data_IF_534372973787
#
_entry.id   IF_534372973787
#
_cell.length_a   1.000
_cell.length_b   1.000
_cell.length_c   1.000
_cell.angle_alpha   90.00
_cell.angle_beta   90.00
_cell.angle_gamma   90.00
#
_symmetry.space_group_name_H-M   'P 1'
#
loop_
_entity.id
_entity.type
_entity.pdbx_description
1 polymer ?
#
# COMPACT_ATOMS: atom_id res chain seq x y z
N UNK A 1 26.69 -18.04 -17.57
CA UNK A 1 27.81 -18.61 -16.27
C UNK A 1 26.49 -18.08 -14.73
N UNK A 2 26.55 -18.73 -14.43
CA UNK A 2 25.59 -18.57 -12.75
C UNK A 2 26.63 -18.17 -12.22
N UNK A 3 26.47 -16.74 -11.31
CA UNK A 3 26.98 -16.06 -10.14
C UNK A 3 26.58 -16.45 -9.16
N UNK A 4 27.78 -17.65 -8.67
CA UNK A 4 27.35 -18.85 -7.36
C UNK A 4 27.06 -17.56 -6.30
N UNK A 5 25.84 -17.55 -5.74
CA UNK A 5 25.22 -16.59 -4.31
C UNK A 5 25.87 -16.78 -3.02
N UNK A 6 26.71 -18.02 -3.21
CA UNK A 6 28.18 -18.49 -2.01
C UNK A 6 28.89 -17.91 -1.77
N UNK A 7 29.08 -17.98 -2.98
CA UNK A 7 30.73 -16.72 -3.46
C UNK A 7 30.61 -15.13 -2.83
N UNK A 8 29.29 -14.55 -2.97
CA UNK A 8 28.84 -13.37 -2.48
C UNK A 8 29.13 -13.46 -1.22
N UNK A 9 28.49 -14.23 0.14
CA UNK A 9 28.23 -14.48 1.43
C UNK A 9 29.38 -14.66 2.19
N UNK A 10 30.30 -15.42 1.07
CA UNK A 10 31.86 -15.94 1.61
C UNK A 10 32.71 -13.92 1.29
N UNK A 11 32.26 -13.58 0.82
CA UNK A 11 33.57 -11.93 0.30
C UNK A 11 32.41 -11.01 1.25
N UNK A 12 31.20 -11.38 1.34
CA UNK A 12 31.16 -10.23 2.62
C UNK A 12 31.41 -10.53 4.17
N UNK A 13 31.95 -12.16 4.61
CA UNK A 13 31.85 -12.45 5.73
C UNK A 13 33.57 -12.11 5.57
N UNK A 14 34.61 -12.49 4.08
CA UNK A 14 35.76 -11.73 4.39
C UNK A 14 36.34 -10.09 4.49
N UNK A 15 35.18 -9.35 4.12
CA UNK A 15 35.19 -7.84 3.57
C UNK A 15 34.75 -7.71 5.46
N UNK A 16 34.29 -8.09 6.13
CA UNK A 16 33.94 -7.29 7.53
C UNK A 16 34.73 -7.98 8.47
N UNK A 17 34.99 -9.16 8.28
CA UNK A 17 36.54 -9.31 9.06
C UNK A 17 37.64 -8.86 8.83
N UNK A 18 38.42 -8.11 7.79
CA UNK A 18 39.27 -7.09 7.45
C UNK A 18 38.94 -5.56 8.26
N UNK A 19 37.86 -5.61 8.10
CA UNK A 19 37.24 -4.08 8.42
C UNK A 19 37.48 -4.52 9.59
N UNK A 20 36.97 -5.56 10.47
CA UNK A 20 37.04 -5.66 12.35
C UNK A 20 39.09 -5.78 12.63
N UNK A 21 39.29 -6.22 11.35
CA UNK A 21 40.89 -6.23 12.19
C UNK A 21 41.35 -4.79 11.75
N UNK A 22 40.91 -4.21 10.68
CA UNK A 22 41.52 -2.43 10.78
C UNK A 22 41.14 -1.45 11.61
N UNK A 23 39.76 -2.00 12.28
CA UNK A 23 39.17 -1.17 13.37
C UNK A 23 39.95 -1.42 14.86
N UNK A 24 40.88 -2.71 14.85
CA UNK A 24 41.31 -3.01 15.79
C UNK A 24 42.49 -2.38 16.52
N UNK A 25 43.37 -1.74 15.16
CA UNK A 25 44.49 -1.55 15.05
C UNK A 25 44.13 0.51 15.31
N UNK A 26 43.09 0.73 15.10
CA UNK A 26 43.37 2.03 15.66
C UNK A 26 42.69 2.25 17.26
N UNK A 27 43.69 3.49 17.80
CA UNK A 27 43.79 3.83 18.78
C UNK A 27 42.47 3.63 19.57
N UNK A 28 42.58 3.69 20.90
CA UNK A 28 41.19 3.50 22.03
C UNK A 28 40.24 4.85 21.46
N UNK A 29 41.15 5.46 21.27
CA UNK A 29 40.57 6.93 21.13
C UNK A 29 39.24 7.46 20.09
N UNK A 30 39.44 6.73 18.67
CA UNK A 30 38.92 6.91 17.47
C UNK A 30 37.69 5.52 17.76
N UNK A 31 38.01 4.24 18.62
CA UNK A 31 36.98 3.55 18.62
C UNK A 31 35.96 4.20 19.54
N UNK A 32 36.36 5.53 20.24
CA UNK A 32 35.06 5.85 21.17
C UNK A 32 34.37 6.91 20.30
N UNK A 33 34.81 7.49 19.70
CA UNK A 33 34.66 8.42 18.69
C UNK A 33 33.28 7.35 17.48
N UNK A 34 33.30 6.29 16.93
CA UNK A 34 32.92 5.16 15.85
C UNK A 34 31.96 4.52 16.92
N UNK A 35 31.69 4.28 18.10
CA UNK A 35 30.92 3.71 18.61
C UNK A 35 29.48 4.95 18.85
N UNK A 36 29.90 6.18 19.32
CA UNK A 36 29.18 7.01 19.64
C UNK A 36 28.10 7.60 17.92
N UNK A 37 29.36 7.65 17.23
CA UNK A 37 28.42 7.98 15.65
C UNK A 37 27.55 6.76 15.36
N UNK A 38 28.16 5.69 15.49
CA UNK A 38 26.95 4.64 15.35
C UNK A 38 26.06 4.26 16.23
N UNK A 39 25.87 4.68 17.75
CA UNK A 39 24.85 4.72 18.23
C UNK A 39 24.01 6.17 17.91
N UNK A 40 24.39 7.26 17.75
CA UNK A 40 23.89 8.50 17.21
C UNK A 40 23.01 8.04 15.70
N UNK A 41 23.49 7.29 14.88
CA UNK A 41 22.86 6.96 13.43
C UNK A 41 21.85 5.66 14.14
N UNK A 42 21.73 5.10 15.15
CA UNK A 42 20.72 4.04 15.52
C UNK A 42 19.71 5.11 16.10
N UNK A 43 19.60 5.31 16.74
CA UNK A 43 19.03 6.33 17.67
C UNK A 43 17.98 7.34 17.15
N UNK A 44 18.87 8.05 15.51
CA UNK A 44 18.54 8.64 14.36
C UNK A 44 17.35 7.76 13.81
N UNK A 45 17.93 6.45 13.38
CA UNK A 45 16.47 5.85 12.57
C UNK A 45 15.41 4.99 13.29
N UNK A 46 15.48 5.03 14.98
CA UNK A 46 14.63 4.98 15.58
C UNK A 46 13.72 5.82 16.05
N UNK A 47 13.90 7.35 15.47
CA UNK A 47 13.45 8.22 16.05
C UNK A 47 12.31 8.79 14.56
N UNK A 48 13.07 7.96 13.55
CA UNK A 48 11.94 8.08 11.93
C UNK A 48 11.69 7.63 11.52
N UNK A 49 11.03 6.10 12.47
CA UNK A 49 10.40 5.05 12.55
C UNK A 49 9.01 4.88 13.25
N UNK A 50 8.15 5.82 12.68
CA UNK A 50 6.41 6.06 12.89
C UNK A 50 6.05 7.18 12.19
N UNK A 51 6.15 7.31 10.75
CA UNK A 51 4.98 8.04 10.28
C UNK A 51 3.89 6.93 9.91
N UNK A 52 2.83 6.61 10.73
CA UNK A 52 1.39 6.56 10.44
C UNK A 52 1.24 7.39 8.54
N UNK A 53 1.48 7.31 8.08
CA UNK A 53 0.70 8.43 6.79
C UNK A 53 -0.75 7.96 6.88
N UNK A 54 -1.51 9.88 7.58
CA UNK A 54 -2.55 9.59 7.67
C UNK A 54 -3.27 9.70 6.04
N UNK A 55 -3.30 9.12 5.00
CA UNK A 55 -3.33 9.15 4.10
C UNK A 55 -4.76 9.87 3.99
N UNK A 56 -4.60 11.42 3.46
CA UNK A 56 -5.38 12.65 3.29
C UNK A 56 -6.70 11.83 1.86
N UNK A 57 -8.12 12.08 2.33
CA UNK A 57 -9.32 12.18 1.39
C UNK A 57 -8.99 13.53 0.64
N UNK A 58 -9.12 13.31 -0.29
CA UNK A 58 -8.69 14.23 -1.91
C UNK A 58 -9.89 15.73 -0.99
N UNK A 59 -8.75 16.17 -1.75
CA UNK A 59 -8.92 18.33 -1.64
C UNK A 59 -8.65 18.45 -3.06
N UNK A 60 -7.64 17.36 -3.81
CA UNK A 60 -7.26 18.00 -5.02
C UNK A 60 -7.04 16.57 -6.43
N UNK A 61 -8.06 15.80 -6.79
CA UNK A 61 -8.06 14.95 -7.95
C UNK A 61 -6.94 15.55 -9.61
N UNK A 62 -5.69 16.01 -8.61
CA UNK A 62 -5.42 16.96 -9.81
C UNK A 62 -4.28 15.84 -10.87
N UNK A 63 -4.02 14.67 -10.45
CA UNK A 63 -2.97 13.96 -10.80
C UNK A 63 -3.71 12.48 -11.47
N UNK A 64 -4.89 12.39 -11.32
CA UNK A 64 -5.32 11.41 -12.31
C UNK A 64 -6.20 11.51 -13.54
N UNK A 65 -5.04 10.98 -14.27
CA UNK A 65 -4.55 11.30 -15.99
C UNK A 65 -6.03 10.65 -16.55
N UNK A 66 -7.04 10.44 -15.50
CA UNK A 66 -8.05 9.99 -16.62
C UNK A 66 -9.26 10.53 -15.99
N UNK A 67 -10.25 11.16 -16.51
CA UNK A 67 -11.40 11.99 -16.13
C UNK A 67 -12.55 10.74 -15.85
N UNK A 68 -12.41 9.48 -15.79
CA UNK A 68 -12.93 8.35 -15.70
C UNK A 68 -13.34 8.08 -13.61
N UNK A 69 -12.77 8.70 -13.21
CA UNK A 69 -12.62 8.35 -11.58
C UNK A 69 -13.33 9.44 -11.14
N UNK A 70 -13.41 10.54 -11.96
CA UNK A 70 -13.96 12.13 -12.00
C UNK A 70 -15.27 11.90 -11.56
N UNK A 71 -15.95 10.66 -12.68
CA UNK A 71 -17.56 10.45 -12.57
C UNK A 71 -17.99 9.26 -10.90
N UNK A 72 -16.93 8.86 -10.76
CA UNK A 72 -17.28 8.39 -9.37
C UNK A 72 -17.43 8.86 -8.11
N UNK A 73 -18.81 8.80 -7.39
CA UNK A 73 -18.30 9.71 -6.57
C UNK A 73 -18.83 9.30 -5.02
N UNK A 74 -19.26 8.01 -5.58
CA UNK A 74 -19.47 7.12 -4.12
C UNK A 74 -18.66 6.44 -3.49
N UNK A 75 -17.47 6.58 -4.00
CA UNK A 75 -16.24 5.68 -3.74
C UNK A 75 -14.71 6.94 -3.56
N UNK A 76 -14.49 6.53 -2.18
CA UNK A 76 -12.93 7.34 -1.94
C UNK A 76 -11.79 6.80 -2.40
N UNK A 77 -11.17 7.79 -3.06
CA UNK A 77 -9.71 7.27 -3.49
C UNK A 77 -8.84 7.92 -3.20
N UNK A 78 -7.51 7.28 -2.94
CA UNK A 78 -6.22 7.16 -2.51
C UNK A 78 -5.37 8.33 -3.12
N UNK A 79 -4.56 9.54 -3.21
CA UNK A 79 -4.24 10.28 -3.66
C UNK A 79 -2.85 9.00 -4.27
N UNK A 80 -2.48 10.24 -5.36
CA UNK A 80 -1.87 9.27 -6.51
C UNK A 80 -1.98 7.84 -7.33
N UNK A 81 -3.25 7.35 -7.07
CA UNK A 81 -3.83 5.94 -7.48
C UNK A 81 -3.71 6.36 -9.37
N UNK A 82 -2.95 5.36 -9.68
CA UNK A 82 -3.55 5.30 -11.12
C UNK A 82 -4.00 4.06 -11.40
N UNK A 83 -5.18 4.36 -12.37
CA UNK A 83 -5.96 3.44 -13.13
C UNK A 83 -5.74 2.63 -14.03
N UNK A 84 -5.86 1.33 -14.27
CA UNK A 84 -5.61 0.16 -15.14
C UNK A 84 -6.56 0.45 -16.21
N UNK A 85 -6.90 0.77 -16.98
CA UNK A 85 -7.83 1.59 -17.96
C UNK A 85 -8.61 -0.19 -19.06
N UNK A 86 -7.05 -1.09 -18.78
CA UNK A 86 -7.35 -2.10 -19.38
C UNK A 86 -7.80 -3.10 -18.92
N UNK A 87 -7.58 -2.80 -17.53
CA UNK A 87 -8.31 -3.88 -16.85
C UNK A 87 -9.70 -3.44 -16.03
N UNK A 88 -9.59 -2.39 -16.35
CA UNK A 88 -11.08 -1.56 -15.80
C UNK A 88 -12.61 -1.53 -16.77
N UNK A 89 -13.71 -1.60 -16.00
CA UNK A 89 -14.72 -1.75 -16.75
C UNK A 89 -16.09 -1.04 -16.09
N UNK A 90 -16.24 0.01 -16.48
CA UNK A 90 -17.69 1.25 -15.58
C UNK A 90 -18.58 1.20 -16.77
N UNK A 91 -19.48 1.05 -16.15
CA UNK A 91 -20.55 1.04 -16.80
C UNK A 91 -22.01 2.17 -16.10
N UNK A 92 -22.31 2.91 -16.82
CA UNK A 92 -23.17 3.83 -16.08
C UNK A 92 -22.28 5.02 -14.90
N UNK A 93 -22.50 5.71 -14.50
CA UNK A 93 -22.14 7.38 -13.70
C UNK A 93 -23.05 7.53 -12.39
N UNK A 94 -22.04 8.44 -12.00
CA UNK A 94 -22.10 8.91 -11.03
C UNK A 94 -22.61 7.86 -9.64
N UNK A 95 -24.02 7.82 -8.96
CA UNK A 95 -24.07 6.36 -7.77
C UNK A 95 -24.89 5.20 -8.36
N UNK A 96 -25.05 5.33 -10.00
CA UNK A 96 -25.73 4.11 -10.27
C UNK A 96 -25.16 3.22 -11.15
N UNK A 97 -23.00 3.61 -11.70
CA UNK A 97 -22.23 2.66 -11.92
C UNK A 97 -22.00 1.32 -11.33
N UNK A 98 -21.83 0.50 -12.33
CA UNK A 98 -21.52 -0.82 -11.87
C UNK A 98 -20.29 -1.38 -12.50
N UNK A 99 -19.48 -2.04 -12.44
CA UNK A 99 -18.54 -2.88 -12.87
C UNK A 99 -17.02 -2.43 -12.17
N UNK A 100 -15.83 -2.95 -12.69
CA UNK A 100 -14.71 -3.31 -12.23
C UNK A 100 -13.61 -2.28 -12.14
N UNK A 101 -12.87 -1.42 -11.13
CA UNK A 101 -11.60 -0.61 -11.13
C UNK A 101 -10.62 -1.31 -10.73
N UNK A 102 -9.41 -1.35 -11.54
CA UNK A 102 -8.68 -1.66 -11.22
C UNK A 102 -7.42 -0.19 -10.79
N UNK A 103 -6.64 -0.54 -9.68
CA UNK A 103 -5.97 0.82 -9.13
C UNK A 103 -4.47 0.09 -8.87
N UNK A 104 -3.38 1.20 -8.83
CA UNK A 104 -2.12 0.81 -8.07
C UNK A 104 -2.31 2.05 -7.57
N UNK A 105 -1.73 2.17 -6.26
CA UNK A 105 -1.57 3.04 -5.30
C UNK A 105 0.12 3.00 -4.59
N UNK A 106 1.32 3.54 -4.68
CA UNK A 106 1.78 3.86 -4.11
C UNK A 106 1.98 3.62 -2.76
N UNK A 107 1.16 3.22 -1.72
CA UNK A 107 1.12 2.89 -0.35
C UNK A 107 1.14 1.33 0.25
N UNK A 108 1.68 0.98 0.90
CA UNK A 108 1.89 -0.72 1.75
C UNK A 108 0.06 -1.42 1.89
N UNK A 109 0.00 -2.67 1.41
CA UNK A 109 -1.27 -3.19 1.55
C UNK A 109 -2.00 -2.20 2.87
N UNK A 110 -0.94 -2.36 4.37
CA UNK A 110 -2.01 -2.28 5.53
C UNK A 110 -2.78 -0.74 5.50
N UNK A 111 -1.69 0.16 5.33
CA UNK A 111 -2.40 1.29 5.12
C UNK A 111 -3.61 1.41 3.87
N UNK A 112 -3.63 0.92 2.77
CA UNK A 112 -4.73 1.01 1.70
C UNK A 112 -5.84 0.22 2.51
N UNK A 113 -5.82 -0.98 2.89
CA UNK A 113 -6.70 -1.62 3.66
C UNK A 113 -7.31 -0.74 5.06
N UNK A 114 -6.30 -0.22 5.61
CA UNK A 114 -7.08 1.48 6.66
C UNK A 114 -7.69 2.39 6.13
N UNK A 115 -7.37 2.70 4.97
CA UNK A 115 -7.91 3.44 4.45
C UNK A 115 -9.21 3.15 3.83
N UNK A 116 -9.72 2.36 3.70
CA UNK A 116 -11.06 2.08 2.98
C UNK A 116 -11.59 1.80 4.06
N UNK A 117 -11.30 0.74 5.21
CA UNK A 117 -11.93 0.51 6.37
C UNK A 117 -12.96 2.31 7.42
N UNK A 118 -11.88 3.24 6.79
CA UNK A 118 -12.22 4.25 7.69
C UNK A 118 -12.98 5.23 7.07
N UNK A 119 -13.13 5.00 5.88
CA UNK A 119 -13.30 6.03 4.99
C UNK A 119 -14.47 5.28 3.92
N UNK A 120 -15.20 4.29 3.99
CA UNK A 120 -15.24 4.01 3.12
C UNK A 120 -17.29 4.27 3.30
N UNK A 121 -17.58 4.52 4.60
CA UNK A 121 -18.80 4.55 5.29
C UNK A 121 -19.27 5.84 4.83
N UNK A 122 -18.75 6.99 5.38
CA UNK A 122 -19.04 8.11 4.70
C UNK A 122 -19.59 8.34 3.30
N UNK A 123 -19.03 7.55 2.22
CA UNK A 123 -19.61 7.69 1.55
C UNK A 123 -21.07 6.73 0.46
N UNK A 124 -21.40 5.84 1.92
CA UNK A 124 -22.78 5.14 2.26
C UNK A 124 -22.65 4.10 1.69
N UNK A 125 -21.97 3.29 1.63
CA UNK A 125 -21.56 2.02 2.05
C UNK A 125 -21.21 1.08 3.63
N UNK A 126 -22.18 0.14 4.19
CA UNK A 126 -22.41 -0.30 4.91
C UNK A 126 -21.34 -2.11 5.57
N UNK A 127 -20.59 -1.90 6.33
CA UNK A 127 -19.91 -2.93 6.28
C UNK A 127 -20.79 -4.26 6.60
N UNK A 128 -20.36 -5.26 5.59
CA UNK A 128 -20.99 -6.85 5.89
C UNK A 128 -19.46 -7.71 6.11
N UNK A 129 -18.72 -7.92 5.79
CA UNK A 129 -17.72 -8.18 5.92
C UNK A 129 -16.41 -8.30 5.37
N UNK A 130 -14.82 -8.26 6.74
CA UNK A 130 -13.68 -7.48 6.06
C UNK A 130 -12.94 -8.83 6.48
N UNK A 131 -11.96 -9.07 5.80
CA UNK A 131 -11.20 -10.38 5.46
C UNK A 131 -9.67 -9.79 5.68
N UNK A 132 -8.70 -10.05 6.40
CA UNK A 132 -7.23 -9.61 6.60
C UNK A 132 -6.49 -11.19 5.82
N UNK A 133 -5.67 -11.07 5.26
CA UNK A 133 -5.06 -12.03 4.32
C UNK A 133 -3.96 -11.47 3.48
N UNK A 134 -3.26 -12.88 2.72
CA UNK A 134 -2.56 -12.31 1.28
C UNK A 134 -3.34 -11.48 0.36
N UNK A 135 -4.31 -11.77 0.13
CA UNK A 135 -5.91 -10.63 -0.19
C UNK A 135 -6.55 -10.08 0.62
N UNK A 136 -6.49 -9.09 1.02
CA UNK A 136 -7.22 -8.70 1.84
C UNK A 136 -8.77 -8.06 1.54
N UNK A 137 -9.76 -8.52 1.94
CA UNK A 137 -10.67 -8.34 0.97
C UNK A 137 -11.97 -7.38 2.10
N UNK A 138 -12.65 -6.40 1.47
CA UNK A 138 -13.78 -5.70 2.09
C UNK A 138 -14.77 -5.50 1.53
N UNK A 139 -15.97 -6.02 2.19
CA UNK A 139 -17.47 -6.35 1.11
C UNK A 139 -18.20 -5.65 2.13
N UNK A 140 -19.30 -4.70 1.38
CA UNK A 140 -20.24 -3.64 2.40
C UNK A 140 -21.50 -3.58 1.36
N UNK A 141 -22.02 -3.44 1.59
CA UNK A 141 -23.44 -3.14 0.88
C UNK A 141 -23.68 -1.83 0.91
N UNK A 142 -24.24 -0.76 -0.64
CA UNK A 142 -24.50 0.50 -0.35
C UNK A 142 -26.48 0.75 -0.81
N UNK A 143 -26.84 1.73 -0.62
CA UNK A 143 -28.19 2.11 -0.96
C UNK A 143 -28.38 1.61 -2.08
N UNK A 144 -29.13 1.12 -2.55
CA UNK A 144 -30.14 1.12 -4.13
C UNK A 144 -29.81 -0.51 -4.46
N UNK A 145 -29.71 -1.34 -3.39
CA UNK A 145 -29.17 -2.81 -3.32
C UNK A 145 -27.90 -2.73 -4.68
N UNK A 146 -27.00 -2.51 -3.99
CA UNK A 146 -25.44 -2.89 -4.65
C UNK A 146 -24.84 -3.21 -3.45
N UNK A 147 -23.79 -4.03 -4.32
CA UNK A 147 -22.40 -4.78 -3.01
C UNK A 147 -20.97 -4.11 -4.02
N UNK A 148 -20.52 -3.36 -3.14
CA UNK A 148 -19.15 -3.08 -3.54
C UNK A 148 -17.92 -3.86 -2.32
N UNK A 149 -17.24 -4.87 -3.02
CA UNK A 149 -16.32 -6.12 -3.16
C UNK A 149 -15.00 -5.06 -3.29
N UNK A 150 -13.75 -4.41 -2.30
CA UNK A 150 -12.25 -3.92 -2.60
C UNK A 150 -11.67 -4.94 -2.05
N UNK A 151 -10.93 -5.46 -3.15
CA UNK A 151 -9.57 -6.48 -2.54
C UNK A 151 -8.32 -5.78 -2.80
N UNK A 152 -8.10 -5.83 -1.80
CA UNK A 152 -6.23 -4.93 -2.03
C UNK A 152 -5.40 -6.42 -1.27
N UNK A 153 -4.19 -5.95 -2.46
CA UNK A 153 -3.43 -6.63 -2.82
C UNK A 153 -2.15 -6.14 -2.73
N UNK A 154 -0.94 -6.71 -1.91
CA UNK A 154 0.17 -6.37 -2.35
C UNK A 154 1.06 -6.38 -3.80
N UNK A 155 1.65 -5.53 -3.99
CA UNK A 155 2.30 -5.43 -5.74
C UNK A 155 3.90 -4.66 -5.63
N UNK A 156 4.56 -5.54 -4.83
CA UNK A 156 5.99 -5.36 -5.00
C UNK A 156 6.41 -4.35 -3.67
N UNK A 157 7.27 -3.73 -3.63
CA UNK A 157 7.94 -2.99 -2.33
C UNK A 157 6.99 -1.86 -2.07
N UNK A 158 6.31 -1.87 -0.63
CA UNK A 158 5.82 -0.45 -0.28
C UNK A 158 4.37 0.10 -1.72
N UNK A 159 3.63 -0.62 -2.42
CA UNK A 159 3.23 -0.43 -3.03
C UNK A 159 1.89 -1.54 -3.18
N UNK A 160 0.34 -1.38 -3.45
CA UNK A 160 -0.71 -2.12 -3.87
C UNK A 160 -1.36 -2.26 -4.65
N UNK A 161 -1.70 -3.09 -5.21
CA UNK A 161 -3.21 -3.42 -6.15
C UNK A 161 -4.53 -3.29 -5.39
N UNK A 162 -5.10 -2.30 -5.66
CA UNK A 162 -7.13 -2.55 -5.55
C UNK A 162 -7.46 -2.95 -6.72
N UNK A 163 -8.56 -3.50 -6.37
CA UNK A 163 -9.81 -4.05 -7.14
C UNK A 163 -10.61 -3.53 -6.62
N UNK A 164 -11.75 -3.13 -7.25
CA UNK A 164 -12.44 -2.40 -7.11
C UNK A 164 -14.12 -2.83 -7.76
N UNK A 165 -15.13 -3.82 -7.27
CA UNK A 165 -16.25 -4.37 -8.15
C UNK A 165 -17.17 -3.83 -7.69
N UNK A 166 -18.35 -3.58 -8.24
CA UNK A 166 -19.31 -2.52 -7.62
C UNK A 166 -20.80 -3.86 -8.77
N UNK A 167 -21.64 -4.26 -7.97
CA UNK A 167 -22.68 -4.69 -8.63
C UNK A 167 -23.90 -4.81 -7.96
N UNK A 168 -24.78 -4.75 -8.81
CA UNK A 168 -26.16 -4.93 -8.01
C UNK A 168 -26.35 -6.04 -7.30
N UNK A 169 -26.85 -5.83 -6.12
CA UNK A 169 -27.03 -6.86 -4.96
C UNK A 169 -28.32 -7.84 -5.56
N UNK A 170 -28.05 -9.23 -5.82
CA UNK A 170 -28.74 -10.28 -6.50
C UNK A 170 -30.04 -10.96 -5.04
N UNK A 171 -31.38 -10.04 -5.33
CA UNK A 171 -32.13 -10.58 -4.23
C UNK A 171 -32.20 -11.92 -4.89
N UNK A 172 -31.71 -12.93 -3.76
CA UNK A 172 -32.15 -14.34 -3.92
C UNK A 172 -34.29 -14.36 -4.51
N UNK A 173 -34.05 -15.10 -5.75
CA UNK A 173 -35.12 -15.41 -6.61
C UNK A 173 -35.65 -16.69 -5.63
N UNK A 174 -36.94 -15.75 -4.67
CA UNK A 174 -37.96 -16.98 -3.94
C UNK A 174 -38.72 -17.31 -4.96
#
# INVERSE_FOLDING_TARGET
MPFNFLNLEIFLLFLGLIIALLIFKLSKKLIKYFILCTLGIFAFIFLTGCSSGNLNINDNIENVEDNTLVRIKDIPFIKQSKIDIERSLILGEGKSWSGQIVLYVPNPKPSVFNFYVNNIEDFGWKEQTTIRGETSILNYVGDNNRVIIISVKEKGFNSSEILISVSPYAEEFQ
#
